data_IF_952155180664
#
_entry.id   IF_952155180664
#
_cell.length_a   1.000
_cell.length_b   1.000
_cell.length_c   1.000
_cell.angle_alpha   90.00
_cell.angle_beta   90.00
_cell.angle_gamma   90.00
#
_symmetry.space_group_name_H-M   'P 1'
#
loop_
_entity.id
_entity.type
_entity.pdbx_description
1 polymer ?
#
# COMPACT_ATOMS: atom_id res chain seq x y z
N UNK A 1 17.48 -31.82 40.60
CA UNK A 1 17.90 -29.87 40.94
C UNK A 1 17.77 -29.79 39.55
N UNK A 2 18.69 -29.77 38.92
CA UNK A 2 18.79 -29.33 37.50
C UNK A 2 18.56 -29.69 36.33
N UNK A 3 17.63 -30.64 36.07
CA UNK A 3 16.60 -30.97 35.06
C UNK A 3 15.22 -30.28 35.71
N UNK A 4 14.74 -29.99 36.91
CA UNK A 4 13.78 -29.17 37.48
C UNK A 4 13.83 -27.28 37.08
N UNK A 5 15.60 -27.21 36.96
CA UNK A 5 16.03 -26.01 37.33
C UNK A 5 15.78 -25.36 35.75
N UNK A 6 16.06 -26.79 34.59
CA UNK A 6 16.02 -25.76 33.30
C UNK A 6 14.30 -25.95 32.96
N UNK A 7 13.76 -26.81 33.34
CA UNK A 7 11.80 -26.99 32.90
C UNK A 7 11.65 -25.66 33.24
N UNK A 8 11.67 -24.96 34.30
CA UNK A 8 11.34 -23.33 34.77
C UNK A 8 12.01 -22.64 33.83
N UNK A 9 13.22 -22.59 33.83
CA UNK A 9 14.09 -21.67 32.57
C UNK A 9 12.96 -21.39 31.35
N UNK A 10 12.75 -22.73 30.86
CA UNK A 10 12.24 -22.93 29.56
C UNK A 10 11.05 -22.06 29.85
N UNK A 11 9.86 -22.74 30.78
CA UNK A 11 8.61 -22.57 30.88
C UNK A 11 8.64 -20.58 31.11
N UNK A 12 9.95 -20.17 31.46
CA UNK A 12 9.78 -19.09 31.84
C UNK A 12 9.83 -18.02 30.60
N UNK A 13 10.72 -18.81 29.54
CA UNK A 13 10.96 -18.16 27.90
C UNK A 13 9.45 -18.29 27.46
N UNK A 14 9.05 -19.56 27.61
CA UNK A 14 7.59 -19.31 26.49
C UNK A 14 7.15 -18.49 27.09
N UNK A 15 6.55 -17.98 28.68
CA UNK A 15 5.50 -17.41 28.95
C UNK A 15 6.17 -15.72 28.35
N UNK A 16 7.07 -15.63 28.30
CA UNK A 16 7.85 -14.27 28.11
C UNK A 16 7.29 -14.10 26.58
N UNK A 17 8.08 -15.34 25.50
CA UNK A 17 7.81 -14.94 24.42
C UNK A 17 6.01 -14.93 24.12
N UNK A 18 5.94 -15.60 24.76
CA UNK A 18 3.96 -15.85 24.46
C UNK A 18 3.39 -14.05 24.88
N UNK A 19 4.08 -13.73 25.93
CA UNK A 19 3.74 -12.42 26.56
C UNK A 19 4.04 -11.20 25.62
N UNK A 20 5.23 -11.41 25.21
CA UNK A 20 5.36 -10.55 23.77
C UNK A 20 5.05 -10.60 22.54
N UNK A 21 4.74 -11.51 21.80
CA UNK A 21 3.82 -11.86 21.38
C UNK A 21 2.52 -11.04 20.86
N UNK A 22 1.61 -11.38 22.14
CA UNK A 22 0.10 -10.46 22.70
C UNK A 22 0.67 -9.05 22.57
N UNK A 23 1.68 -8.78 23.28
CA UNK A 23 2.00 -7.19 23.46
C UNK A 23 2.12 -6.58 21.85
N UNK A 24 2.69 -7.57 21.14
CA UNK A 24 3.63 -6.90 19.56
C UNK A 24 2.36 -7.00 18.75
N UNK A 25 1.22 -8.09 18.98
CA UNK A 25 -0.03 -8.23 18.06
C UNK A 25 -0.97 -7.23 18.59
N UNK A 26 -1.15 -6.27 20.01
CA UNK A 26 -1.67 -5.42 20.36
C UNK A 26 -3.43 -6.39 20.41
N UNK A 27 -3.14 -7.31 20.79
CA UNK A 27 -4.03 -8.13 20.70
C UNK A 27 -5.47 -7.33 22.15
N UNK A 28 -5.14 -6.55 22.81
CA UNK A 28 -6.19 -6.27 23.97
C UNK A 28 -6.22 -4.65 23.37
N UNK A 29 -5.90 -4.13 22.19
CA UNK A 29 -6.35 -3.22 21.86
C UNK A 29 -7.58 -2.45 22.10
N UNK A 30 -8.11 -1.38 22.59
CA UNK A 30 -9.50 -1.12 22.84
C UNK A 30 -9.25 0.68 21.76
N UNK A 31 -10.24 0.66 21.06
CA UNK A 31 -10.33 2.21 19.89
C UNK A 31 -11.18 2.49 20.85
N UNK A 32 -11.22 3.48 20.94
CA UNK A 32 -12.14 4.46 21.61
C UNK A 32 -12.90 5.56 20.05
N UNK A 33 -14.22 5.98 20.27
CA UNK A 33 -14.86 6.64 19.61
C UNK A 33 -14.21 8.31 18.99
N UNK A 34 -13.52 8.46 17.95
CA UNK A 34 -12.94 10.10 17.51
C UNK A 34 -14.27 9.69 16.46
N UNK A 35 -14.78 11.60 16.99
CA UNK A 35 -15.64 11.95 16.01
C UNK A 35 -15.12 13.25 15.27
N UNK A 36 -14.23 13.45 13.88
CA UNK A 36 -13.61 14.64 13.38
C UNK A 36 -14.22 15.52 12.75
N UNK A 37 -15.93 14.97 12.65
CA UNK A 37 -16.97 16.02 12.01
C UNK A 37 -17.67 14.81 11.40
N UNK A 38 -18.20 15.73 10.08
CA UNK A 38 -18.97 14.89 9.30
C UNK A 38 -18.04 13.75 8.06
N UNK A 39 -18.30 12.56 8.41
CA UNK A 39 -17.61 12.12 7.98
C UNK A 39 -18.37 11.07 6.10
N UNK A 40 -17.37 10.81 5.08
CA UNK A 40 -18.17 10.45 3.67
C UNK A 40 -17.35 9.35 3.33
N UNK A 41 -17.47 8.41 3.10
CA UNK A 41 -16.65 7.50 1.84
C UNK A 41 -16.86 7.49 0.59
N UNK A 42 -15.35 7.50 0.08
CA UNK A 42 -14.99 8.09 -1.10
C UNK A 42 -15.38 6.72 -1.93
N UNK A 43 -16.37 6.49 -3.12
CA UNK A 43 -16.70 5.35 -3.73
C UNK A 43 -16.06 5.51 -5.13
N UNK A 44 -15.70 4.15 -5.74
CA UNK A 44 -14.98 3.73 -6.75
C UNK A 44 -14.06 2.71 -6.44
N UNK A 45 -12.77 2.93 -5.35
CA UNK A 45 -12.27 1.76 -4.91
C UNK A 45 -13.12 0.36 -4.25
N UNK A 46 -12.90 -0.49 -4.51
CA UNK A 46 -13.02 -1.71 -4.08
C UNK A 46 -12.40 -2.78 -3.32
N UNK A 47 -11.46 -2.68 -3.75
CA UNK A 47 -10.03 -3.69 -3.00
C UNK A 47 -9.04 -3.11 -2.00
N UNK A 48 -9.14 -2.24 -1.18
CA UNK A 48 -8.43 -1.79 -0.33
C UNK A 48 -7.85 -0.46 -0.66
N UNK A 49 -7.46 0.50 0.00
CA UNK A 49 -6.77 1.59 -0.31
C UNK A 49 -5.33 1.95 0.51
N UNK A 50 -4.59 0.93 0.21
CA UNK A 50 -3.57 1.01 1.57
C UNK A 50 -2.17 2.08 1.55
N UNK A 51 -2.35 2.63 0.55
CA UNK A 51 -1.74 4.01 1.15
C UNK A 51 -1.63 5.48 -0.08
N UNK A 52 -1.74 6.37 0.08
CA UNK A 52 -2.59 8.01 -0.62
C UNK A 52 -1.34 8.92 -0.59
N UNK A 53 -1.44 9.08 -1.88
CA UNK A 53 0.19 10.84 -1.31
C UNK A 53 -0.90 11.94 -2.15
N UNK A 54 -0.93 12.70 -1.45
CA UNK A 54 -1.65 14.31 -1.99
C UNK A 54 -0.60 14.79 -2.28
N UNK A 55 -1.05 15.63 -4.01
CA UNK A 55 0.13 16.18 -4.43
C UNK A 55 -1.22 17.58 -4.11
N UNK A 56 -0.07 18.35 -3.00
CA UNK A 56 -1.04 19.87 -2.42
C UNK A 56 -1.48 20.92 -3.90
N UNK A 57 -0.01 21.15 -4.47
CA UNK A 57 -0.09 22.74 -5.30
C UNK A 57 -1.17 22.04 -6.66
N UNK A 58 -1.67 20.97 -7.23
CA UNK A 58 -2.64 20.06 -7.76
C UNK A 58 -4.25 20.03 -6.98
N UNK A 59 -4.47 20.01 -5.84
CA UNK A 59 -5.11 19.56 -5.34
C UNK A 59 -5.87 17.87 -5.63
N UNK A 60 -5.02 17.26 -5.99
CA UNK A 60 -5.05 15.59 -6.50
C UNK A 60 -4.62 14.25 -5.32
N UNK A 61 -5.30 14.06 -4.87
CA UNK A 61 -4.81 12.72 -4.12
C UNK A 61 -4.52 11.34 -5.10
N UNK A 62 -4.07 10.58 -5.39
CA UNK A 62 -3.72 9.42 -5.89
C UNK A 62 -3.15 7.87 -5.07
N UNK A 63 -4.37 7.11 -5.16
CA UNK A 63 -4.40 5.95 -4.24
C UNK A 63 -4.31 4.87 -4.75
N UNK A 64 -3.79 4.10 -4.35
CA UNK A 64 -3.24 3.06 -4.70
C UNK A 64 -4.18 1.57 -4.08
N UNK A 65 -4.84 0.69 -4.70
CA UNK A 65 -5.89 -0.32 -4.70
C UNK A 65 -5.11 -1.37 -5.43
N UNK A 66 -5.85 -2.66 -5.08
CA UNK A 66 -5.82 -3.90 -5.41
C UNK A 66 -4.59 -4.78 -4.76
N UNK A 67 -3.79 -4.26 -3.65
CA UNK A 67 -2.84 -5.08 -2.70
C UNK A 67 -3.02 -6.26 -2.81
N UNK A 68 -2.54 -7.58 -2.64
CA UNK A 68 -2.74 -8.65 -2.45
C UNK A 68 -2.02 -9.59 -1.32
N UNK A 69 -1.32 -9.50 -0.37
CA UNK A 69 -0.60 -9.54 0.67
C UNK A 69 -0.61 -11.45 1.24
N UNK A 70 -1.72 -11.77 1.36
CA UNK A 70 -2.58 -12.75 2.65
C UNK A 70 -2.89 -14.07 1.81
N UNK A 71 -2.95 -14.47 0.64
CA UNK A 71 -3.58 -15.89 0.26
C UNK A 71 -2.09 -16.90 -0.15
N UNK A 72 -3.26 -18.12 0.42
CA UNK A 72 -1.72 -19.35 0.43
C UNK A 72 -2.51 -20.15 -1.18
N UNK A 73 -3.22 -19.09 -2.09
CA UNK A 73 -3.38 -19.79 -3.48
C UNK A 73 -3.04 -19.08 -4.60
N UNK A 74 -2.20 -18.22 -5.53
CA UNK A 74 -2.06 -17.25 -6.34
C UNK A 74 -3.16 -17.33 -7.32
N UNK A 75 -4.22 -18.59 -7.67
CA UNK A 75 -4.98 -18.82 -8.76
C UNK A 75 -5.85 -18.60 -8.23
N UNK A 76 -6.29 -17.70 -7.12
CA UNK A 76 -7.78 -17.07 -6.43
C UNK A 76 -7.78 -16.04 -6.72
N UNK A 77 -6.63 -14.91 -7.02
CA UNK A 77 -7.02 -13.79 -7.05
C UNK A 77 -6.99 -12.90 -8.19
N UNK A 78 -8.35 -12.70 -8.06
CA UNK A 78 -8.73 -11.92 -9.41
C UNK A 78 -8.59 -10.26 -9.19
N UNK A 79 -7.92 -9.82 -7.82
CA UNK A 79 -7.37 -8.22 -8.00
C UNK A 79 -6.63 -7.89 -8.95
N UNK A 80 -7.25 -7.14 -10.22
CA UNK A 80 -5.74 -6.31 -10.59
C UNK A 80 -5.70 -5.05 -9.95
N UNK A 81 -4.24 -4.83 -9.42
CA UNK A 81 -3.63 -3.72 -9.06
C UNK A 81 -4.14 -2.38 -10.10
N UNK A 82 -4.72 -1.29 -9.23
CA UNK A 82 -5.09 0.08 -9.60
C UNK A 82 -4.54 0.91 -8.65
N UNK A 83 -4.08 2.50 -10.06
CA UNK A 83 -4.30 3.60 -9.12
C UNK A 83 -5.49 4.16 -9.19
N UNK A 84 -5.89 4.86 -8.51
CA UNK A 84 -6.63 6.20 -8.48
C UNK A 84 -6.50 7.02 -7.99
N UNK A 85 -7.29 8.57 -9.20
CA UNK A 85 -6.68 9.73 -8.36
C UNK A 85 -8.42 10.10 -7.92
N UNK A 86 -8.48 11.11 -6.87
CA UNK A 86 -9.11 11.89 -6.54
C UNK A 86 -9.14 13.01 -6.46
N UNK A 87 -9.67 14.11 -7.12
CA UNK A 87 -9.87 15.42 -7.14
C UNK A 87 -10.79 15.85 -5.88
N UNK A 88 -9.47 16.86 -4.93
CA UNK A 88 -9.76 17.23 -3.76
C UNK A 88 -10.86 18.95 -3.62
N UNK A 89 -10.55 19.64 -5.11
CA UNK A 89 -11.22 20.49 -5.31
C UNK A 89 -12.80 20.58 -5.08
N UNK A 90 -13.29 19.02 -5.35
CA UNK A 90 -14.53 18.23 -6.03
C UNK A 90 -14.94 17.93 -4.98
N UNK A 91 -16.32 17.93 -4.68
CA UNK A 91 -17.20 17.31 -3.91
C UNK A 91 -18.11 16.29 -4.50
N UNK A 92 -17.68 15.36 -5.49
CA UNK A 92 -18.34 14.24 -6.02
C UNK A 92 -17.85 12.46 -5.02
N UNK A 93 -17.15 13.07 -4.35
CA UNK A 93 -17.13 11.61 -3.48
C UNK A 93 -16.55 10.47 -3.87
N UNK A 94 -15.98 10.36 -5.40
CA UNK A 94 -15.53 9.38 -6.14
C UNK A 94 -14.40 9.44 -6.68
N UNK A 95 -13.49 8.60 -6.56
CA UNK A 95 -12.18 8.48 -6.64
C UNK A 95 -12.43 7.59 -8.10
N UNK A 96 -11.92 8.06 -9.61
CA UNK A 96 -11.81 7.60 -11.07
C UNK A 96 -10.26 6.61 -11.08
N UNK A 97 -10.46 5.49 -11.41
CA UNK A 97 -9.63 4.70 -11.89
C UNK A 97 -8.45 5.67 -13.17
N UNK A 98 -7.42 5.17 -12.82
CA UNK A 98 -6.36 6.16 -13.85
C UNK A 98 -5.59 5.20 -14.56
N UNK A 99 -5.36 4.79 -16.29
CA UNK A 99 -4.67 4.05 -16.80
C UNK A 99 -3.65 4.14 -16.59
N UNK A 100 -2.46 3.24 -16.27
CA UNK A 100 -0.92 3.05 -16.81
C UNK A 100 -0.47 2.21 -17.34
N UNK A 101 0.02 3.24 -18.56
CA UNK A 101 0.50 2.62 -19.59
C UNK A 101 2.17 2.41 -19.54
N UNK A 102 2.54 1.86 -20.84
CA UNK A 102 3.72 1.24 -21.10
C UNK A 102 4.89 0.65 -19.93
N UNK A 103 4.05 -0.23 -19.22
CA UNK A 103 4.25 -1.19 -18.31
C UNK A 103 4.74 -2.47 -19.00
N UNK A 104 6.29 -2.92 -18.75
CA UNK A 104 7.17 -3.61 -19.27
C UNK A 104 6.11 -5.50 -19.15
N UNK A 105 5.84 -5.30 -17.73
CA UNK A 105 5.24 -6.42 -16.76
C UNK A 105 3.81 -6.27 -16.74
N UNK A 106 2.75 -7.85 -16.74
CA UNK A 106 1.63 -7.39 -16.57
C UNK A 106 1.74 -7.71 -15.40
N UNK A 107 2.06 -7.94 -14.48
CA UNK A 107 2.21 -8.11 -12.71
C UNK A 107 2.05 -6.50 -12.31
N UNK A 108 1.24 -6.14 -11.61
CA UNK A 108 1.50 -4.59 -11.22
C UNK A 108 0.18 -4.91 -9.92
N UNK A 109 1.11 -4.64 -9.01
CA UNK A 109 0.38 -5.21 -7.15
C UNK A 109 0.95 -3.75 -6.77
N UNK A 110 0.07 -2.51 -6.35
CA UNK A 110 0.69 -1.34 -6.26
C UNK A 110 0.57 -1.25 -4.35
N UNK A 111 1.46 -1.06 -3.60
CA UNK A 111 1.68 -0.54 -2.50
C UNK A 111 2.39 0.28 -1.79
N UNK A 112 2.75 0.64 -1.21
CA UNK A 112 3.09 1.99 -0.90
C UNK A 112 3.15 2.98 -1.96
N UNK A 113 3.06 4.29 -2.04
CA UNK A 113 3.21 5.37 -3.39
C UNK A 113 3.99 6.63 -2.68
N UNK A 114 4.52 7.93 -3.40
CA UNK A 114 4.94 8.55 -3.29
C UNK A 114 5.06 9.55 -4.27
N UNK A 115 5.52 11.16 -4.34
CA UNK A 115 4.93 11.59 -5.26
C UNK A 115 6.47 12.45 -5.52
N UNK A 116 7.20 12.98 -6.58
CA UNK A 116 7.57 14.51 -6.58
C UNK A 116 7.42 15.36 -7.80
N UNK A 117 7.56 16.58 -7.37
CA UNK A 117 6.77 17.31 -8.87
C UNK A 117 8.13 17.96 -9.14
N UNK A 118 8.07 17.77 -10.38
CA UNK A 118 9.34 18.17 -11.43
C UNK A 118 9.65 20.00 -11.46
N UNK A 119 10.53 19.74 -11.94
CA UNK A 119 10.98 21.26 -11.90
C UNK A 119 9.73 22.18 -13.27
N UNK A 120 9.31 21.28 -14.22
CA UNK A 120 8.04 21.30 -15.38
C UNK A 120 6.66 21.30 -14.68
N UNK A 121 6.43 20.91 -13.51
CA UNK A 121 5.16 21.24 -13.14
C UNK A 121 4.71 19.66 -13.25
N UNK A 122 5.62 18.42 -13.74
CA UNK A 122 4.73 17.50 -13.80
C UNK A 122 4.84 16.16 -12.52
N UNK A 123 4.00 15.37 -12.76
CA UNK A 123 3.86 15.25 -11.10
C UNK A 123 4.39 13.38 -11.52
N UNK A 124 5.37 13.07 -10.89
CA UNK A 124 5.92 12.06 -10.80
C UNK A 124 6.13 11.49 -9.78
N UNK A 125 5.11 9.82 -9.73
CA UNK A 125 4.89 8.72 -8.98
C UNK A 125 5.82 8.01 -8.61
N UNK A 126 5.96 7.77 -7.58
CA UNK A 126 7.44 6.62 -7.21
C UNK A 126 6.04 5.53 -6.12
N UNK A 127 5.83 4.22 -6.84
CA UNK A 127 5.19 3.19 -6.34
C UNK A 127 5.77 2.19 -6.10
N UNK A 128 5.65 1.04 -4.80
CA UNK A 128 6.17 0.14 -4.59
C UNK A 128 5.29 -1.16 -4.98
N UNK A 129 5.89 -1.44 -5.78
CA UNK A 129 5.16 -2.79 -6.76
C UNK A 129 5.79 -4.29 -6.50
N UNK A 130 4.80 -5.16 -6.40
CA UNK A 130 4.81 -6.32 -5.92
C UNK A 130 4.72 -7.44 -6.77
N UNK A 131 5.57 -8.61 -7.06
CA UNK A 131 5.05 -9.53 -8.02
C UNK A 131 4.36 -11.08 -7.06
N UNK A 132 3.67 -11.38 -7.69
CA UNK A 132 3.03 -12.78 -7.38
C UNK A 132 3.81 -13.64 -6.22
N UNK A 133 5.18 -13.40 -6.78
CA UNK A 133 6.15 -14.32 -5.63
C UNK A 133 6.65 -13.32 -4.75
N UNK A 134 6.18 -12.09 -4.55
CA UNK A 134 6.75 -10.89 -3.46
C UNK A 134 8.17 -10.97 -3.88
N UNK A 135 8.39 -10.28 -4.99
CA UNK A 135 9.88 -9.66 -5.55
C UNK A 135 9.43 -8.07 -5.41
N UNK A 136 10.10 -6.98 -5.36
CA UNK A 136 9.80 -6.39 -5.12
C UNK A 136 10.15 -5.30 -5.78
N UNK A 137 9.73 -3.86 -6.06
CA UNK A 137 10.51 -3.02 -7.31
C UNK A 137 9.33 -1.57 -6.83
N UNK A 138 10.27 -0.40 -7.95
CA UNK A 138 9.76 1.08 -7.74
C UNK A 138 9.49 0.98 -9.23
N UNK A 139 8.32 0.81 -9.39
CA UNK A 139 7.54 2.01 -10.64
C UNK A 139 7.07 3.23 -10.34
N UNK A 140 8.12 4.00 -11.76
CA UNK A 140 8.52 5.25 -11.64
C UNK A 140 7.08 5.78 -12.69
N UNK A 141 6.87 6.48 -12.38
CA UNK A 141 5.63 6.96 -13.34
C UNK A 141 5.18 8.42 -13.89
N UNK A 142 5.14 9.37 -14.86
CA UNK A 142 4.41 10.41 -14.57
C UNK A 142 3.14 10.62 -15.30
N UNK A 143 2.21 11.46 -14.40
CA UNK A 143 1.31 11.52 -14.71
C UNK A 143 0.85 13.15 -15.74
N UNK A 144 0.23 12.36 -16.62
CA UNK A 144 -0.59 13.19 -17.97
C UNK A 144 -1.74 14.05 -17.55
N UNK A 145 -1.51 15.10 -17.30
CA UNK A 145 -3.08 15.94 -16.78
C UNK A 145 -4.21 16.09 -17.93
N UNK A 146 -3.93 16.18 -18.99
CA UNK A 146 -4.35 16.32 -20.53
C UNK A 146 -4.92 15.19 -20.55
N UNK A 147 -4.40 13.91 -20.44
CA UNK A 147 -4.97 12.40 -20.92
C UNK A 147 -5.21 11.58 -19.89
N UNK A 148 -5.29 12.74 -18.10
CA UNK A 148 -5.78 11.34 -17.22
C UNK A 148 -5.15 9.99 -17.14
N UNK A 149 -3.61 10.05 -17.54
CA UNK A 149 -2.91 8.48 -17.31
C UNK A 149 -1.74 8.94 -17.36
N UNK A 150 -1.53 7.26 -16.10
CA UNK A 150 0.18 7.59 -15.36
C UNK A 150 0.95 6.66 -16.75
N UNK A 151 2.17 7.66 -17.18
CA UNK A 151 3.04 6.48 -18.04
C UNK A 151 4.51 6.03 -17.39
N UNK A 152 4.43 5.01 -17.85
CA UNK A 152 5.54 4.59 -17.18
C UNK A 152 6.85 5.05 -18.03
N UNK A 153 8.04 5.19 -16.86
CA UNK A 153 9.20 5.78 -16.86
C UNK A 153 10.18 4.79 -16.37
N UNK A 154 10.14 4.26 -15.75
CA UNK A 154 11.54 3.49 -15.67
C UNK A 154 10.83 2.15 -14.18
N UNK A 155 11.49 0.85 -14.31
CA UNK A 155 11.54 0.47 -13.21
C UNK A 155 12.58 0.17 -12.34
N UNK A 156 12.48 0.53 -11.13
CA UNK A 156 14.06 0.24 -10.68
C UNK A 156 13.88 -1.08 -9.61
N UNK A 157 14.65 -1.32 -9.89
CA UNK A 157 14.86 -3.28 -9.27
C UNK A 157 16.49 -3.34 -8.60
N UNK A 158 16.36 -3.81 -6.99
CA UNK A 158 17.95 -4.16 -6.03
C UNK A 158 17.82 -5.12 -5.79
N UNK A 159 18.31 -6.05 -5.47
CA UNK A 159 18.72 -6.91 -4.78
C UNK A 159 18.38 -6.92 -2.75
N UNK A 160 18.44 -5.30 -2.66
CA UNK A 160 18.91 -4.67 -1.49
C UNK A 160 17.12 -4.48 -1.12
N UNK A 161 16.48 -4.47 -2.12
CA UNK A 161 14.67 -4.73 -2.02
C UNK A 161 14.39 -6.07 -1.82
N UNK A 162 14.98 -6.36 0.00
CA UNK A 162 14.70 -7.76 0.08
C UNK A 162 13.55 -7.73 0.71
N UNK A 163 13.22 -9.52 0.82
CA UNK A 163 11.93 -9.87 1.39
C UNK A 163 11.95 -9.41 2.73
#
# INVERSE_FOLDING_TARGET
>A
MLKQSLLVILLAFLVQYGFKVLLTLDVNKRVYNHRPGPCRKIDGIKNGSEDITIVHEKNLAFITSGLVFLYSDPSKTENQGEIFIYDLSQRTYKAERIPVLGLPDFEFLPHGISHWVLKDGTVRLFVVVHTKNFEHSIVILDYDEKKKQLNHVRTVRDEKFGR
#
